data_IF_065760689998
#
_entry.id   IF_065760689998
#
_cell.length_a   1.000
_cell.length_b   1.000
_cell.length_c   1.000
_cell.angle_alpha   90.00
_cell.angle_beta   90.00
_cell.angle_gamma   90.00
#
_symmetry.space_group_name_H-M   'P 1'
#
loop_
_entity.id
_entity.type
_entity.pdbx_description
1 polymer ?
#
# COMPACT_ATOMS: atom_id res chain seq x y z
N UNK A 1 -64.63 -14.54 55.32
CA UNK A 1 -64.40 -13.24 55.78
C UNK A 1 -62.41 -13.35 56.07
N UNK A 2 -61.11 -13.31 54.99
CA UNK A 2 -61.06 -11.76 54.99
C UNK A 2 -60.44 -11.19 53.55
N UNK A 3 -60.27 -9.98 53.47
CA UNK A 3 -60.40 -9.75 52.00
C UNK A 3 -58.98 -9.22 51.88
N UNK A 4 -58.45 -8.22 50.51
CA UNK A 4 -57.67 -7.54 49.71
C UNK A 4 -55.83 -8.56 49.85
N UNK A 5 -55.38 -7.31 48.64
CA UNK A 5 -55.72 -6.89 47.48
C UNK A 5 -54.21 -6.77 46.34
N UNK A 6 -55.09 -6.71 45.20
CA UNK A 6 -54.58 -6.04 44.14
C UNK A 6 -52.98 -5.68 43.60
N UNK A 7 -52.80 -5.89 42.64
CA UNK A 7 -51.60 -5.00 41.52
C UNK A 7 -51.03 -6.15 40.53
N UNK A 8 -51.06 -6.07 39.21
CA UNK A 8 -51.25 -5.38 38.20
C UNK A 8 -49.70 -5.24 37.47
N UNK A 9 -49.67 -5.59 36.20
CA UNK A 9 -48.82 -5.15 35.01
C UNK A 9 -47.30 -5.71 35.18
N UNK A 10 -47.05 -6.31 33.81
CA UNK A 10 -47.23 -5.65 32.13
C UNK A 10 -46.47 -6.89 31.39
N UNK A 11 -46.64 -6.95 30.12
CA UNK A 11 -46.69 -7.57 28.96
C UNK A 11 -44.83 -7.12 28.72
N UNK A 12 -44.50 -7.79 27.94
CA UNK A 12 -43.34 -7.90 26.82
C UNK A 12 -42.89 -9.24 26.36
N UNK A 13 -43.61 -9.62 25.37
CA UNK A 13 -43.26 -10.18 23.96
C UNK A 13 -42.10 -9.22 23.32
N UNK A 14 -40.85 -10.00 23.33
CA UNK A 14 -40.19 -9.57 22.75
C UNK A 14 -39.66 -10.33 21.19
N UNK A 15 -40.17 -10.91 20.14
CA UNK A 15 -39.54 -10.79 18.74
C UNK A 15 -38.15 -10.37 18.35
N UNK A 16 -37.00 -10.70 18.11
CA UNK A 16 -36.17 -9.67 17.95
C UNK A 16 -34.96 -10.34 17.35
N UNK A 17 -34.61 -10.48 16.25
CA UNK A 17 -33.87 -10.68 15.00
C UNK A 17 -32.40 -11.27 15.21
N UNK A 18 -31.86 -12.08 15.15
CA UNK A 18 -31.15 -13.10 14.03
C UNK A 18 -30.18 -12.38 13.14
N UNK A 19 -29.62 -11.32 14.29
CA UNK A 19 -28.16 -10.90 13.71
C UNK A 19 -27.12 -11.81 13.05
N UNK A 20 -26.59 -11.97 11.85
CA UNK A 20 -26.05 -12.70 11.61
C UNK A 20 -24.38 -11.61 12.12
N UNK A 21 -23.60 -12.00 13.11
CA UNK A 21 -22.42 -11.92 13.82
C UNK A 21 -22.22 -13.32 13.51
N UNK A 22 -21.24 -13.30 12.40
CA UNK A 22 -20.57 -14.56 11.82
C UNK A 22 -18.51 -14.23 12.52
N UNK A 23 -18.78 -14.40 13.51
CA UNK A 23 -17.59 -14.28 14.82
C UNK A 23 -17.00 -15.76 14.43
N UNK A 24 -16.84 -16.59 14.17
CA UNK A 24 -16.34 -17.52 14.14
C UNK A 24 -14.60 -17.37 15.04
N UNK A 25 -14.99 -17.94 16.07
CA UNK A 25 -13.59 -17.84 17.24
C UNK A 25 -12.35 -18.53 16.04
N UNK A 26 -11.72 -17.54 15.94
CA UNK A 26 -9.87 -17.97 15.75
C UNK A 26 -9.67 -19.49 15.60
N UNK A 27 -9.14 -19.95 15.03
CA UNK A 27 -8.93 -21.71 15.65
C UNK A 27 -7.87 -21.01 16.49
N UNK A 28 -7.27 -22.07 18.01
CA UNK A 28 -6.25 -22.05 18.61
C UNK A 28 -4.81 -22.63 17.96
N UNK A 29 -3.95 -21.90 18.23
CA UNK A 29 -2.85 -21.53 17.52
C UNK A 29 -2.20 -23.64 17.73
N UNK A 30 -1.32 -24.03 17.15
CA UNK A 30 -0.84 -25.15 17.20
C UNK A 30 -0.17 -25.07 18.79
N UNK A 31 -0.18 -26.23 19.41
CA UNK A 31 0.97 -26.16 20.74
C UNK A 31 2.26 -26.01 20.61
N UNK A 32 2.80 -24.83 21.39
CA UNK A 32 3.84 -24.67 21.21
C UNK A 32 4.35 -23.28 20.23
N UNK A 33 3.47 -22.88 19.99
CA UNK A 33 3.03 -21.35 18.68
C UNK A 33 2.63 -20.77 19.81
N UNK A 34 3.68 -19.23 19.79
CA UNK A 34 2.68 -17.98 20.13
C UNK A 34 2.59 -17.29 18.97
N UNK A 35 1.02 -16.53 18.53
CA UNK A 35 0.96 -15.88 17.81
C UNK A 35 1.42 -14.18 17.90
N UNK A 36 2.16 -14.11 16.59
CA UNK A 36 3.29 -12.57 17.03
C UNK A 36 2.19 -11.37 16.37
N UNK A 37 2.04 -10.38 17.09
CA UNK A 37 0.96 -9.36 16.61
C UNK A 37 2.40 -8.64 15.85
N UNK A 38 2.10 -8.65 13.95
CA UNK A 38 2.68 -7.48 13.24
C UNK A 38 2.30 -6.29 13.59
N UNK A 39 3.56 -5.39 14.07
CA UNK A 39 2.56 -3.85 14.09
C UNK A 39 2.93 -3.47 12.65
N UNK A 40 1.46 -2.44 12.50
CA UNK A 40 1.94 -1.54 11.42
C UNK A 40 0.86 -3.26 10.30
N UNK A 41 0.11 -3.58 10.42
CA UNK A 41 -0.38 -4.92 9.51
C UNK A 41 -1.97 -5.14 9.23
N UNK A 42 -2.27 -3.88 9.31
CA UNK A 42 -4.01 -3.73 9.13
C UNK A 42 -4.16 -2.84 7.71
N UNK A 43 -5.34 -2.72 7.81
CA UNK A 43 -5.46 -2.95 6.09
C UNK A 43 -5.62 -1.20 5.42
N UNK A 44 -5.42 -0.34 6.70
CA UNK A 44 -4.99 0.88 6.09
C UNK A 44 -3.72 0.87 5.39
N UNK A 45 -2.44 -0.06 6.10
CA UNK A 45 -1.34 0.25 5.95
C UNK A 45 -1.08 -0.57 4.17
N UNK A 46 -1.74 -0.82 3.42
CA UNK A 46 -1.67 -1.40 3.16
C UNK A 46 -1.75 -0.45 1.59
N UNK A 47 -1.00 -0.59 -0.31
CA UNK A 47 -1.46 0.55 -1.00
C UNK A 47 -2.96 0.22 -1.58
N UNK A 48 -3.42 1.17 -1.78
CA UNK A 48 -4.66 1.33 -2.25
C UNK A 48 -4.65 2.21 -3.75
N UNK A 49 -5.81 2.34 -4.33
CA UNK A 49 -5.99 3.31 -5.67
C UNK A 49 -5.57 4.70 -5.63
N UNK A 50 -5.14 4.93 -4.50
CA UNK A 50 -4.52 6.51 -4.56
C UNK A 50 -2.74 6.56 -4.31
N UNK A 51 -2.41 5.51 -3.58
CA UNK A 51 -1.42 5.37 -2.66
C UNK A 51 -0.42 4.27 -2.81
N UNK A 52 0.91 4.00 -2.97
CA UNK A 52 1.68 3.14 -2.59
C UNK A 52 2.02 2.96 -1.40
N UNK A 53 2.18 1.73 -0.68
CA UNK A 53 2.62 2.20 0.60
C UNK A 53 3.41 0.86 1.06
N UNK A 54 4.45 0.77 1.84
CA UNK A 54 5.32 0.26 2.39
C UNK A 54 5.36 -0.44 3.57
N UNK A 55 5.55 -1.13 4.25
CA UNK A 55 5.97 -1.40 5.86
C UNK A 55 7.16 -1.82 5.90
N UNK A 56 7.94 -1.58 6.20
CA UNK A 56 9.37 -1.84 7.31
C UNK A 56 9.52 -1.61 8.25
N UNK A 57 10.85 -2.36 8.86
CA UNK A 57 11.78 -2.27 10.38
C UNK A 57 13.42 -2.17 9.91
N UNK A 58 13.57 -1.58 11.46
CA UNK A 58 15.03 -1.70 11.52
C UNK A 58 15.37 -1.95 12.63
N UNK A 59 16.48 -2.34 12.73
CA UNK A 59 17.09 -2.78 14.18
C UNK A 59 18.32 -1.86 14.92
N UNK A 60 18.21 -1.71 15.57
CA UNK A 60 20.22 -1.20 15.70
C UNK A 60 19.72 -0.91 17.33
N UNK A 61 21.42 -0.52 17.91
CA UNK A 61 21.48 -0.27 19.62
C UNK A 61 21.04 1.34 19.61
N UNK A 62 21.44 1.98 18.50
CA UNK A 62 21.22 3.20 18.21
C UNK A 62 19.62 4.02 17.58
N UNK A 63 18.81 4.42 18.80
CA UNK A 63 17.58 4.80 17.71
C UNK A 63 17.65 5.32 16.69
N UNK A 64 18.38 6.64 16.12
CA UNK A 64 18.81 6.93 15.03
C UNK A 64 19.05 6.29 13.91
N UNK A 65 19.32 5.22 13.75
CA UNK A 65 20.10 4.00 12.93
C UNK A 65 19.14 2.86 12.34
N UNK A 66 18.24 2.44 13.63
CA UNK A 66 16.85 1.91 13.79
C UNK A 66 16.07 2.51 12.57
N UNK A 67 15.60 3.80 13.50
CA UNK A 67 15.40 4.79 12.49
C UNK A 67 15.57 4.81 10.84
N UNK A 68 16.92 5.24 10.34
CA UNK A 68 17.17 4.79 8.99
C UNK A 68 16.79 3.74 8.42
N UNK A 69 17.32 2.60 9.06
CA UNK A 69 17.16 1.51 8.66
C UNK A 69 15.92 1.31 7.95
N UNK A 70 14.49 1.41 8.91
CA UNK A 70 13.51 1.28 8.62
C UNK A 70 12.88 2.10 7.29
N UNK A 71 12.97 2.95 7.79
CA UNK A 71 12.76 4.32 6.29
C UNK A 71 13.82 3.99 4.79
N UNK A 72 15.04 3.23 4.67
CA UNK A 72 15.65 2.63 3.71
C UNK A 72 15.00 1.68 3.60
N UNK A 73 14.51 0.68 4.04
CA UNK A 73 14.06 -0.68 3.72
C UNK A 73 12.99 -0.18 2.71
N UNK A 74 11.87 0.91 3.76
CA UNK A 74 10.36 0.93 3.03
C UNK A 74 11.22 1.74 1.79
N UNK A 75 11.74 2.20 1.19
CA UNK A 75 12.08 3.21 -0.06
C UNK A 75 12.51 2.14 -0.76
N UNK A 76 13.38 1.12 -0.24
CA UNK A 76 13.88 -0.10 -1.63
C UNK A 76 12.37 -0.52 -1.72
N UNK A 77 11.40 -0.54 -0.54
CA UNK A 77 10.16 -1.85 -1.28
C UNK A 77 9.03 -0.92 -2.00
N UNK A 78 8.78 0.43 -1.67
CA UNK A 78 8.60 0.96 -2.71
C UNK A 78 8.80 0.98 -4.02
N UNK A 79 10.04 1.43 -4.43
CA UNK A 79 10.92 1.32 -5.72
C UNK A 79 10.41 0.20 -6.24
N UNK A 80 10.58 -0.86 -5.13
CA UNK A 80 10.80 -1.89 -6.42
C UNK A 80 9.22 -2.34 -7.28
N UNK A 81 8.00 -2.30 -5.75
CA UNK A 81 6.48 -1.88 -6.35
C UNK A 81 6.20 -1.36 -7.22
N UNK A 82 7.02 0.29 -6.89
CA UNK A 82 6.59 1.41 -8.56
C UNK A 82 6.90 0.39 -9.96
N UNK A 83 8.30 0.42 -9.53
CA UNK A 83 9.12 0.31 -10.77
C UNK A 83 7.94 -1.48 -11.42
N UNK A 84 8.20 -2.56 -11.04
CA UNK A 84 7.35 -3.75 -11.05
C UNK A 84 6.15 -2.80 -11.91
N UNK A 85 5.13 -1.94 -11.44
CA UNK A 85 4.24 -1.30 -11.91
C UNK A 85 4.08 -0.56 -13.04
N UNK A 86 5.41 0.14 -12.99
CA UNK A 86 5.63 0.77 -14.65
C UNK A 86 5.71 0.09 -16.06
N UNK A 87 6.98 -1.14 -15.65
CA UNK A 87 7.03 -1.76 -16.36
C UNK A 87 5.93 -2.23 -16.65
N UNK A 88 4.97 -2.59 -16.58
CA UNK A 88 3.27 -3.39 -16.90
C UNK A 88 2.28 -2.23 -17.57
N UNK A 89 2.52 -0.90 -17.08
CA UNK A 89 2.35 -0.04 -17.95
C UNK A 89 2.68 0.50 -18.89
N UNK A 90 4.23 0.48 -19.22
CA UNK A 90 5.38 0.47 -20.56
C UNK A 90 4.75 -0.77 -21.28
N UNK A 91 4.64 -2.24 -20.85
CA UNK A 91 4.33 -3.24 -21.43
C UNK A 91 3.30 -3.06 -22.68
N UNK A 92 2.17 -2.69 -21.61
CA UNK A 92 0.79 -2.52 -22.12
C UNK A 92 0.42 -1.39 -22.72
N UNK A 93 1.52 -0.05 -22.62
CA UNK A 93 1.17 0.94 -23.68
C UNK A 93 1.78 0.53 -25.05
N UNK A 94 2.85 0.14 -24.82
CA UNK A 94 3.56 -0.64 -26.62
C UNK A 94 2.81 -1.38 -27.06
N UNK A 95 2.05 -3.05 -26.52
CA UNK A 95 0.89 -3.39 -26.90
C UNK A 95 -0.29 -2.84 -27.20
N UNK A 96 -0.92 -1.71 -26.90
CA UNK A 96 -2.44 -1.21 -27.24
C UNK A 96 -2.21 -0.21 -28.41
N UNK A 97 -0.31 0.19 -28.90
CA UNK A 97 -0.51 2.04 -29.85
C UNK A 97 -0.55 1.10 -30.96
N UNK A 98 -0.53 -0.03 -31.22
CA UNK A 98 -0.16 -0.65 -32.86
C UNK A 98 1.30 0.57 -33.31
N UNK A 99 2.28 0.96 -32.54
CA UNK A 99 3.13 1.94 -32.49
C UNK A 99 4.10 1.49 -33.42
N UNK A 100 4.38 0.02 -33.63
CA UNK A 100 5.70 -0.55 -34.15
C UNK A 100 6.71 0.06 -32.58
N UNK A 101 6.40 0.50 -31.44
CA UNK A 101 7.31 0.90 -30.61
C UNK A 101 8.59 -0.19 -30.24
N UNK A 102 9.83 0.02 -30.29
CA UNK A 102 11.16 -0.71 -30.94
C UNK A 102 11.05 -1.37 -29.02
N UNK A 103 11.88 -2.12 -29.29
CA UNK A 103 12.48 -2.90 -27.92
C UNK A 103 13.51 -1.77 -27.46
N UNK A 104 14.34 -0.82 -28.22
CA UNK A 104 15.03 0.39 -27.26
C UNK A 104 14.57 1.12 -26.74
N UNK A 105 13.06 2.12 -27.76
CA UNK A 105 12.30 2.49 -26.67
C UNK A 105 11.37 2.07 -25.96
N UNK A 106 11.17 1.28 -25.65
CA UNK A 106 10.59 0.52 -24.16
C UNK A 106 11.32 0.40 -23.09
N UNK A 107 12.85 0.02 -23.74
CA UNK A 107 14.08 0.19 -22.93
C UNK A 107 14.17 1.70 -22.44
N UNK A 108 14.17 2.65 -23.10
CA UNK A 108 14.59 3.49 -22.79
C UNK A 108 13.36 4.53 -21.93
N UNK A 109 12.21 4.02 -21.88
CA UNK A 109 10.90 4.59 -21.22
C UNK A 109 10.68 3.87 -19.76
N UNK A 110 11.45 2.58 -19.33
CA UNK A 110 12.22 1.71 -18.36
C UNK A 110 13.01 3.43 -17.46
N UNK A 111 13.87 3.35 -18.43
CA UNK A 111 14.98 3.48 -17.51
C UNK A 111 14.76 5.15 -17.65
N UNK A 112 14.06 5.96 -17.77
CA UNK A 112 13.85 7.28 -17.38
C UNK A 112 12.48 7.01 -16.38
N UNK A 113 11.49 6.63 -16.57
CA UNK A 113 10.62 6.09 -15.03
C UNK A 113 11.02 5.60 -14.42
N UNK A 114 11.94 4.65 -13.87
CA UNK A 114 13.01 4.71 -13.04
C UNK A 114 14.16 5.46 -12.17
N UNK A 115 14.57 6.31 -13.08
CA UNK A 115 14.84 7.58 -12.83
C UNK A 115 14.87 8.16 -11.74
N UNK A 116 13.19 8.40 -12.39
CA UNK A 116 12.29 9.49 -11.90
C UNK A 116 11.40 9.09 -10.41
N UNK A 117 11.51 7.72 -10.68
CA UNK A 117 10.56 6.68 -9.55
C UNK A 117 12.04 7.08 -8.11
N UNK A 118 13.22 6.91 -8.22
CA UNK A 118 14.18 7.07 -7.39
C UNK A 118 14.89 8.26 -6.66
N UNK A 119 14.32 9.12 -7.58
CA UNK A 119 14.50 10.73 -7.37
C UNK A 119 12.86 10.75 -6.73
N UNK A 120 12.11 10.40 -6.71
CA UNK A 120 10.70 11.16 -5.82
C UNK A 120 10.67 10.13 -4.00
N UNK A 121 11.54 9.00 -4.28
CA UNK A 121 11.20 8.71 -3.41
C UNK A 121 11.98 9.28 -1.83
N UNK A 122 12.81 10.32 -1.98
CA UNK A 122 13.51 11.09 -1.08
C UNK A 122 12.43 11.74 -0.56
N UNK A 123 10.93 12.07 -1.26
CA UNK A 123 9.77 12.77 -0.73
C UNK A 123 8.75 12.02 -0.51
N UNK A 124 8.84 10.58 0.06
CA UNK A 124 8.40 9.47 0.79
C UNK A 124 7.17 10.64 1.91
N UNK A 125 5.84 10.24 2.55
CA UNK A 125 5.06 10.48 3.82
C UNK A 125 4.97 9.32 4.16
N UNK A 126 5.72 9.92 5.86
CA UNK A 126 5.07 8.91 6.69
C UNK A 126 3.59 8.93 7.09
N UNK A 127 2.88 7.62 7.09
CA UNK A 127 1.86 7.03 7.39
C UNK A 127 1.94 6.80 8.94
N UNK A 128 2.56 6.07 9.41
CA UNK A 128 2.71 5.89 10.69
C UNK A 128 3.81 5.20 10.97
N UNK A 129 4.36 5.33 12.40
CA UNK A 129 5.62 4.74 13.10
C UNK A 129 5.72 4.36 14.09
N UNK A 130 6.14 3.61 14.73
CA UNK A 130 6.27 2.47 15.96
C UNK A 130 7.91 2.39 16.43
N UNK A 131 7.83 2.84 17.78
CA UNK A 131 9.22 2.26 17.93
C UNK A 131 8.94 1.06 19.24
N UNK A 132 9.76 0.57 19.55
CA UNK A 132 10.26 -0.85 20.43
C UNK A 132 11.88 -0.72 21.45
N UNK A 133 11.91 -1.23 22.49
CA UNK A 133 12.94 -1.23 23.01
C UNK A 133 12.71 -2.62 23.34
N UNK A 134 14.03 -3.69 22.65
CA UNK A 134 13.71 -4.71 23.09
C UNK A 134 14.78 -5.33 24.27
N UNK A 135 14.32 -6.68 25.10
CA UNK A 135 14.89 -6.78 26.12
C UNK A 135 16.65 -6.85 26.51
N UNK A 136 17.64 -6.98 24.65
CA UNK A 136 18.99 -7.47 24.53
C UNK A 136 19.22 -5.37 24.39
N UNK A 137 18.27 -4.62 24.73
CA UNK A 137 18.76 -2.94 24.94
C UNK A 137 19.16 -2.70 22.87
N UNK A 138 18.40 -3.17 21.82
CA UNK A 138 18.41 -2.59 20.84
C UNK A 138 17.05 -1.70 20.69
N UNK A 139 16.98 -1.09 19.61
CA UNK A 139 15.39 -0.32 19.14
C UNK A 139 15.25 -1.18 18.41
N UNK A 140 13.88 -1.18 17.86
CA UNK A 140 13.28 -1.94 16.69
C UNK A 140 12.54 -0.26 16.24
N UNK A 141 12.46 -0.45 15.13
CA UNK A 141 11.58 1.00 14.51
C UNK A 141 10.77 0.60 13.41
N UNK A 142 9.27 0.40 13.33
CA UNK A 142 8.75 0.05 12.20
C UNK A 142 8.04 1.29 11.53
N UNK A 143 8.01 1.69 10.49
CA UNK A 143 7.31 2.91 9.37
C UNK A 143 6.60 2.06 8.59
N UNK A 144 5.40 2.91 8.20
CA UNK A 144 4.62 2.74 6.73
C UNK A 144 4.82 4.24 6.12
N UNK A 145 5.57 3.58 5.17
CA UNK A 145 5.93 5.13 4.41
C UNK A 145 4.40 4.63 2.72
N UNK A 146 4.10 5.99 2.45
CA UNK A 146 3.43 6.21 1.09
C UNK A 146 4.00 7.22 0.09
N UNK A 147 3.65 6.90 -1.21
CA UNK A 147 3.71 7.50 -2.44
C UNK A 147 2.93 7.65 -3.03
N UNK A 148 1.94 8.86 -3.23
CA UNK A 148 1.31 9.07 -4.25
C UNK A 148 1.07 8.67 -5.81
N UNK A 149 0.20 7.71 -5.89
CA UNK A 149 0.49 7.25 -7.59
C UNK A 149 0.16 8.48 -8.62
N UNK A 150 -0.09 9.22 -8.48
CA UNK A 150 -0.79 10.15 -9.37
C UNK A 150 0.54 11.11 -9.26
N UNK A 151 1.28 11.45 -8.36
CA UNK A 151 2.76 12.32 -8.43
C UNK A 151 3.78 11.16 -9.08
N UNK A 152 3.27 9.60 -9.07
CA UNK A 152 4.24 8.63 -9.92
C UNK A 152 4.01 8.87 -11.41
N UNK A 153 2.55 9.26 -11.80
CA UNK A 153 2.15 9.17 -13.09
C UNK A 153 2.96 10.56 -13.59
N UNK A 154 2.73 11.65 -12.85
CA UNK A 154 2.57 13.29 -13.32
C UNK A 154 4.37 13.09 -13.59
N UNK A 155 5.16 12.65 -12.81
CA UNK A 155 6.85 12.42 -12.81
C UNK A 155 6.78 11.69 -14.09
N UNK A 156 6.40 10.65 -14.37
CA UNK A 156 6.82 9.92 -15.42
C UNK A 156 6.69 10.35 -16.69
N UNK A 157 5.06 10.71 -17.02
CA UNK A 157 5.07 12.05 -17.83
C UNK A 157 5.81 12.69 -18.38
N UNK A 158 5.91 13.47 -17.33
CA UNK A 158 7.11 14.36 -17.65
C UNK A 158 8.37 14.18 -17.87
N UNK A 159 9.00 13.14 -17.37
CA UNK A 159 10.27 12.73 -17.70
C UNK A 159 10.17 11.71 -19.21
N UNK A 160 8.86 11.81 -19.87
CA UNK A 160 9.20 10.90 -20.94
C UNK A 160 8.92 12.22 -21.83
N UNK A 161 8.06 13.32 -21.69
CA UNK A 161 7.93 14.54 -22.48
C UNK A 161 8.87 15.12 -22.44
N UNK A 162 9.97 15.27 -21.72
CA UNK A 162 11.38 15.83 -21.76
C UNK A 162 12.44 15.16 -22.87
N UNK A 163 12.05 13.95 -23.02
CA UNK A 163 13.13 13.12 -23.99
C UNK A 163 12.19 13.70 -25.35
N UNK A 164 13.41 14.35 -26.01
CA UNK A 164 12.90 14.88 -27.27
C UNK A 164 12.41 13.51 -28.54
N UNK A 165 13.04 12.29 -28.42
CA UNK A 165 13.02 11.16 -29.28
C UNK A 165 12.06 10.87 -28.84
N UNK A 166 11.13 10.29 -27.74
CA UNK A 166 10.46 9.74 -27.12
C UNK A 166 9.05 10.43 -27.58
N UNK A 167 9.29 11.60 -26.79
CA UNK A 167 8.30 12.82 -27.04
C UNK A 167 7.39 12.85 -28.26
N UNK A 168 8.00 12.34 -29.51
CA UNK A 168 7.25 12.87 -30.93
C UNK A 168 6.20 11.21 -31.11
N UNK A 169 6.19 10.44 -30.35
CA UNK A 169 5.57 8.92 -30.44
C UNK A 169 4.47 8.67 -29.24
N UNK A 170 5.14 10.08 -27.80
CA UNK A 170 4.02 9.62 -27.00
C UNK A 170 2.49 10.04 -26.92
N UNK A 171 1.49 9.14 -26.87
CA UNK A 171 0.24 9.45 -26.67
C UNK A 171 0.01 9.43 -25.17
N UNK A 172 0.20 10.77 -24.69
CA UNK A 172 0.25 11.25 -23.30
C UNK A 172 -1.64 10.43 -22.69
N UNK A 173 -2.44 11.17 -23.59
CA UNK A 173 -3.64 10.40 -23.08
C UNK A 173 -3.89 8.77 -23.11
N UNK A 174 -3.58 8.36 -24.00
CA UNK A 174 -3.11 6.50 -24.14
C UNK A 174 -2.51 6.10 -22.97
N UNK A 175 -1.57 7.05 -22.63
CA UNK A 175 -0.18 6.68 -21.88
C UNK A 175 -1.06 6.63 -19.65
N UNK A 176 -1.76 7.63 -20.06
CA UNK A 176 -2.30 8.04 -18.84
C UNK A 176 -3.48 6.98 -18.58
N UNK A 177 -4.43 6.67 -19.46
CA UNK A 177 -5.15 6.05 -19.21
C UNK A 177 -4.99 4.25 -19.19
N UNK A 178 -3.83 3.76 -19.65
CA UNK A 178 -3.43 2.73 -19.55
C UNK A 178 -2.55 2.79 -18.00
N UNK A 179 -2.33 3.45 -17.56
CA UNK A 179 -1.66 3.98 -16.01
C UNK A 179 -2.78 3.96 -15.16
N UNK A 180 -3.93 4.45 -15.14
CA UNK A 180 -4.71 4.53 -14.45
C UNK A 180 -5.58 3.64 -14.09
N UNK A 181 -5.30 2.73 -15.28
CA UNK A 181 -6.32 1.42 -15.70
C UNK A 181 -5.56 0.24 -14.89
N UNK A 182 -3.86 0.31 -14.67
CA UNK A 182 -3.55 -0.60 -14.41
C UNK A 182 -3.11 -0.50 -13.03
N UNK A 183 -3.31 1.23 -12.21
CA UNK A 183 -3.36 1.33 -10.50
C UNK A 183 -4.27 0.91 -9.99
N UNK A 184 -5.20 0.72 -10.50
CA UNK A 184 -6.63 0.13 -10.39
C UNK A 184 -6.71 -1.25 -10.21
N UNK A 185 -6.41 -1.65 -11.08
CA UNK A 185 -6.08 -3.39 -11.20
C UNK A 185 -5.11 -3.65 -9.85
N UNK A 186 -4.41 -3.33 -9.69
CA UNK A 186 -2.78 -3.45 -8.25
C UNK A 186 -3.51 -3.12 -7.22
N UNK A 187 -4.71 -1.86 -6.99
CA UNK A 187 -5.31 -1.64 -5.77
C UNK A 187 -6.07 -2.61 -5.21
N UNK A 188 -6.59 -3.58 -5.82
CA UNK A 188 -7.58 -4.91 -5.47
C UNK A 188 -6.98 -5.94 -5.29
N UNK A 189 -5.78 -6.00 -5.01
CA UNK A 189 -4.81 -7.41 -4.65
C UNK A 189 -4.11 -6.66 -2.91
#
# INVERSE_FOLDING_TARGET
MKKMFFGALSLLVVAGMSSCSSSKPAAAAPSGMVEEVIPLSGPQYRSNAEYYRAVQNGVSPERSMAQKIAMQNCRQELASNIQNDLKTVIENYAKNQNTGMTNEAKTQYQELTYAVVNQRLNDVQIVEEKIFRETNGNYRYYVCLQMSKAAIEAAAEQAIAKDAKLNLEFDREQFKKIFEEQMKAFSQK
#
